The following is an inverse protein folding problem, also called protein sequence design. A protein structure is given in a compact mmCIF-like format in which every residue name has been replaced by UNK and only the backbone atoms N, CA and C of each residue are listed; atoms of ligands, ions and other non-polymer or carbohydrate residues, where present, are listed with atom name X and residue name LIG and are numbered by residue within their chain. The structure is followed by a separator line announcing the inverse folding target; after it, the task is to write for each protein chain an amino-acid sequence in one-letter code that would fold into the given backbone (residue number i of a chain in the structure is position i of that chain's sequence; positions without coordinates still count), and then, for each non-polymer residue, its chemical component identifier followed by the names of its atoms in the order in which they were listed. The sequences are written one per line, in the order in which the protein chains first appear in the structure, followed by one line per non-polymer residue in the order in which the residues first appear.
data_IF_358401166809
#
_entry.id   IF_358401166809
#
_cell.length_a   1.000
_cell.length_b   1.000
_cell.length_c   1.000
_cell.angle_alpha   90.00
_cell.angle_beta   90.00
_cell.angle_gamma   90.00
#
_symmetry.space_group_name_H-M   'P 1'
#
loop_
_entity.id
_entity.type
_entity.pdbx_description
1 polymer ?
#
# COMPACT_ATOMS: atom_id res chain seq x y z
N UNK A 1 -10.99 3.99 -27.54
CA UNK A 1 -10.00 5.02 -26.50
C UNK A 1 -8.86 3.71 -26.21
N UNK A 2 -7.07 3.80 -26.00
CA UNK A 2 -6.34 3.16 -25.60
C UNK A 2 -6.56 2.11 -24.42
N UNK A 3 -6.95 1.10 -24.27
CA UNK A 3 -6.78 0.86 -22.90
C UNK A 3 -5.36 0.68 -21.95
N UNK A 4 -5.15 0.83 -20.59
CA UNK A 4 -3.59 1.17 -19.88
C UNK A 4 -4.12 -0.06 -19.37
N UNK A 5 -2.87 -1.06 -18.95
CA UNK A 5 -2.48 -1.69 -18.24
C UNK A 5 -1.58 -1.27 -16.82
N UNK A 6 -2.15 -1.62 -15.61
CA UNK A 6 -1.97 -1.44 -14.39
C UNK A 6 -1.04 -2.49 -13.56
N UNK A 7 0.15 -2.45 -12.87
CA UNK A 7 0.86 -3.62 -12.38
C UNK A 7 0.85 -2.96 -10.71
N UNK A 8 -0.11 -3.94 -9.74
CA UNK A 8 0.02 -3.73 -8.49
C UNK A 8 0.42 -4.94 -7.53
N UNK A 9 1.57 -4.36 -7.36
CA UNK A 9 2.75 -5.33 -5.94
C UNK A 9 2.03 -5.16 -4.96
N UNK A 10 2.24 -6.94 -4.20
CA UNK A 10 1.31 -6.70 -3.21
C UNK A 10 -0.35 -6.43 -3.28
N UNK A 11 -0.77 -7.15 -4.22
CA UNK A 11 -2.03 -6.67 -4.49
C UNK A 11 -3.15 -7.18 -4.12
N UNK A 12 -2.67 -8.44 -3.12
CA UNK A 12 -3.89 -9.26 -2.08
C UNK A 12 -3.65 -8.62 -0.92
N UNK A 13 -2.80 -7.56 -0.69
CA UNK A 13 -3.32 -6.33 0.40
C UNK A 13 -3.83 -6.09 0.55
N UNK A 14 -4.01 -5.28 1.68
CA UNK A 14 -5.24 -4.34 2.58
C UNK A 14 -5.63 -2.72 1.46
N UNK A 15 -4.39 -2.28 1.14
CA UNK A 15 -4.47 -1.37 0.49
C UNK A 15 -4.23 -1.77 -1.21
N UNK A 16 -3.68 -2.33 -2.14
CA UNK A 16 -3.54 -3.12 -2.86
C UNK A 16 -4.98 -3.75 -3.15
N UNK A 17 -5.48 -4.42 -2.62
CA UNK A 17 -6.77 -4.81 -3.21
C UNK A 17 -7.91 -3.74 -3.34
N UNK A 18 -7.79 -2.97 -2.61
CA UNK A 18 -8.77 -1.75 -2.88
C UNK A 18 -8.42 -0.73 -3.92
N UNK A 19 -7.17 -0.74 -4.12
CA UNK A 19 -6.79 -0.47 -5.05
C UNK A 19 -6.87 -0.83 -6.61
N UNK A 20 -7.00 -1.78 -6.63
CA UNK A 20 -6.95 -3.28 -8.05
C UNK A 20 -8.94 -3.29 -8.13
N UNK A 21 -9.10 -3.31 -6.89
CA UNK A 21 -10.87 -3.10 -6.84
C UNK A 21 -12.02 -1.58 -7.64
N UNK A 22 -10.90 -0.56 -7.75
CA UNK A 22 -11.10 0.86 -8.02
C UNK A 22 -10.67 1.06 -9.35
N UNK A 23 -9.85 0.22 -9.61
CA UNK A 23 -8.87 0.39 -11.30
C UNK A 23 -9.65 -0.55 -12.42
N UNK A 24 -10.16 -1.72 -11.97
CA UNK A 24 -11.06 -2.52 -13.11
C UNK A 24 -12.03 -1.77 -12.85
N UNK A 25 -13.00 -1.09 -12.51
CA UNK A 25 -13.72 -0.07 -12.72
C UNK A 25 -13.72 0.78 -13.70
N UNK A 26 -12.67 1.21 -13.76
CA UNK A 26 -12.24 2.28 -14.78
C UNK A 26 -12.55 2.06 -16.08
N UNK A 27 -13.22 2.95 -16.82
CA UNK A 27 -13.37 2.62 -18.30
C UNK A 27 -12.02 2.35 -19.22
N UNK A 28 -10.59 3.28 -19.15
CA UNK A 28 -9.96 3.24 -19.81
C UNK A 28 -8.77 2.34 -19.17
N UNK A 29 -9.49 1.21 -18.30
CA UNK A 29 -8.34 0.02 -17.59
C UNK A 29 -8.30 -1.31 -18.61
N UNK A 30 -7.53 -1.46 -19.24
CA UNK A 30 -7.21 -2.82 -20.08
C UNK A 30 -7.06 -4.40 -18.97
N UNK A 31 -5.88 -4.27 -18.77
CA UNK A 31 -5.18 -4.94 -17.44
C UNK A 31 -5.00 -4.51 -15.98
N UNK A 32 -5.65 -4.91 -14.77
CA UNK A 32 -4.73 -5.04 -13.58
C UNK A 32 -3.95 -6.55 -13.35
N UNK A 33 -2.49 -6.29 -13.88
CA UNK A 33 -1.54 -7.57 -13.06
C UNK A 33 -1.27 -7.17 -11.44
N UNK A 34 -1.48 -8.37 -10.93
CA UNK A 34 -1.72 -8.62 -9.52
C UNK A 34 -0.34 -9.32 -9.17
N UNK A 35 1.13 -8.80 -8.96
CA UNK A 35 1.85 -9.36 -7.80
C UNK A 35 1.87 -9.89 -6.65
N UNK A 36 2.05 -10.78 -6.45
CA UNK A 36 1.87 -10.85 -4.62
C UNK A 36 2.29 -12.47 -4.67
N UNK A 37 3.07 -12.63 -3.17
CA UNK A 37 3.79 -13.55 -2.63
C UNK A 37 3.45 -14.65 -1.88
N UNK A 38 2.05 -14.05 -1.36
CA UNK A 38 1.08 -14.85 -0.34
C UNK A 38 2.09 -14.73 1.17
N UNK A 39 2.85 -13.68 1.41
CA UNK A 39 3.87 -13.80 2.58
C UNK A 39 2.79 -13.01 3.37
N UNK A 40 2.58 -13.47 4.63
CA UNK A 40 2.08 -13.68 5.79
C UNK A 40 2.61 -12.96 6.52
N UNK A 41 2.20 -11.54 7.25
CA UNK A 41 3.22 -11.41 8.60
C UNK A 41 2.17 -11.34 9.62
N UNK A 42 1.29 -12.26 9.78
CA UNK A 42 0.28 -12.37 10.94
C UNK A 42 0.94 -13.62 11.68
N UNK A 43 1.25 -13.43 13.15
CA UNK A 43 1.25 -14.42 14.20
C UNK A 43 0.22 -15.52 13.86
N UNK A 44 1.28 -16.78 13.66
CA UNK A 44 0.61 -17.95 13.07
C UNK A 44 -0.35 -18.56 14.57
N UNK A 45 -0.22 -17.95 15.50
CA UNK A 45 -1.00 -18.36 16.73
C UNK A 45 -2.19 -17.48 17.04
N UNK A 46 -2.11 -16.83 16.29
CA UNK A 46 -3.67 -15.52 15.72
C UNK A 46 -4.58 -16.15 14.69
N UNK A 47 -4.18 -16.82 13.95
CA UNK A 47 -4.95 -17.09 12.66
C UNK A 47 -6.34 -17.90 12.66
N UNK A 48 -6.95 -16.66 12.30
CA UNK A 48 -8.67 -17.36 12.22
C UNK A 48 -8.62 -18.24 11.17
N UNK A 49 -9.46 -19.06 10.72
CA UNK A 49 -9.52 -19.97 9.62
C UNK A 49 -9.69 -19.36 8.71
N UNK A 50 -10.24 -17.97 8.28
CA UNK A 50 -10.34 -17.17 7.32
C UNK A 50 -9.06 -16.54 6.36
N UNK A 51 -9.02 -17.29 5.14
CA UNK A 51 -8.33 -17.04 4.40
C UNK A 51 -8.66 -15.58 3.75
N UNK A 52 -8.26 -14.54 4.21
CA UNK A 52 -8.12 -13.31 3.67
C UNK A 52 -8.10 -12.63 2.50
N UNK A 53 -6.65 -13.15 2.23
CA UNK A 53 -6.22 -13.39 0.75
C UNK A 53 -7.56 -13.58 -0.16
N UNK A 54 -8.02 -14.91 0.32
CA UNK A 54 -9.32 -15.44 -0.97
C UNK A 54 -10.18 -14.04 -0.79
N UNK A 55 -10.83 -14.18 0.24
CA UNK A 55 -11.43 -12.88 0.89
C UNK A 55 -11.47 -11.60 -0.21
N UNK A 56 -9.95 -10.73 0.13
CA UNK A 56 -10.13 -9.73 -0.78
C UNK A 56 -9.87 -9.99 -2.28
N UNK A 57 -9.57 -11.32 -2.74
CA UNK A 57 -9.37 -11.66 -3.97
C UNK A 57 -10.64 -12.01 -4.58
N UNK A 58 -11.39 -12.61 -3.65
CA UNK A 58 -13.14 -12.50 -4.09
C UNK A 58 -14.00 -11.28 -4.05
N UNK A 59 -13.38 -10.29 -3.28
CA UNK A 59 -13.82 -9.02 -3.39
C UNK A 59 -13.89 -8.13 -4.72
N UNK A 60 -12.67 -8.51 -5.24
CA UNK A 60 -11.96 -7.99 -6.17
C UNK A 60 -12.62 -8.72 -7.58
N UNK A 61 -13.34 -9.50 -7.27
CA UNK A 61 -14.19 -10.53 -8.89
C UNK A 61 -15.33 -10.54 -8.23
N UNK A 62 -15.95 -9.43 -7.34
CA UNK A 62 -17.15 -9.33 -6.79
C UNK A 62 -18.48 -9.83 -7.75
N UNK A 63 -19.37 -10.48 -7.31
CA UNK A 63 -20.37 -11.23 -8.71
C UNK A 63 -21.10 -10.33 -9.23
N UNK A 64 -21.45 -8.79 -8.90
CA UNK A 64 -21.53 -8.18 -9.13
C UNK A 64 -21.03 -7.04 -10.24
N UNK A 65 -20.45 -7.81 -10.28
CA UNK A 65 -19.11 -7.13 -11.64
C UNK A 65 -19.28 -7.72 -12.83
N UNK A 66 -19.57 -7.49 -13.77
CA UNK A 66 -20.41 -7.69 -14.83
C UNK A 66 -19.18 -8.39 -15.66
N UNK A 67 -19.53 -9.71 -16.28
CA UNK A 67 -18.47 -10.54 -16.80
C UNK A 67 -16.90 -10.32 -17.60
N UNK A 68 -17.04 -9.11 -17.86
CA UNK A 68 -16.15 -8.52 -18.91
C UNK A 68 -14.97 -7.82 -17.66
N UNK A 69 -15.45 -7.89 -16.52
CA UNK A 69 -14.70 -7.12 -15.55
C UNK A 69 -13.53 -8.14 -15.14
N UNK A 70 -14.12 -9.52 -14.89
CA UNK A 70 -12.88 -10.16 -14.67
C UNK A 70 -12.03 -11.10 -15.46
N UNK A 71 -12.20 -10.50 -16.74
CA UNK A 71 -10.91 -10.35 -17.86
C UNK A 71 -9.80 -9.99 -17.66
N UNK A 72 -10.23 -8.61 -17.05
CA UNK A 72 -9.04 -7.63 -16.32
C UNK A 72 -8.31 -8.01 -15.30
N UNK A 73 -8.55 -8.99 -14.87
CA UNK A 73 -7.59 -9.30 -13.64
C UNK A 73 -6.23 -10.55 -14.02
N UNK A 74 -5.32 -10.20 -13.80
CA UNK A 74 -3.81 -11.14 -14.04
C UNK A 74 -3.43 -11.40 -13.01
N UNK A 75 -3.42 -12.44 -12.17
CA UNK A 75 -2.78 -12.67 -10.80
C UNK A 75 -1.53 -13.44 -11.20
N UNK A 76 -0.05 -13.21 -11.04
CA UNK A 76 0.83 -13.68 -10.70
C UNK A 76 1.09 -14.16 -9.10
N UNK A 77 1.44 -14.90 -8.58
CA UNK A 77 2.17 -15.48 -7.34
C UNK A 77 3.76 -15.53 -7.65
N UNK A 78 4.29 -14.57 -6.92
CA UNK A 78 5.86 -13.71 -6.80
C UNK A 78 6.17 -13.21 -5.78
N UNK A 79 7.60 -13.52 -6.06
CA UNK A 79 8.18 -12.26 -5.20
C UNK A 79 8.69 -10.82 -6.07
N UNK A 80 8.74 -9.60 -5.19
CA UNK A 80 9.01 -8.84 -6.44
C UNK A 80 10.58 -8.22 -6.34
N UNK A 81 11.04 -9.06 -5.25
CA UNK A 81 12.56 -8.93 -5.41
C UNK A 81 13.26 -9.88 -6.51
N UNK A 82 12.21 -10.97 -6.73
CA UNK A 82 12.77 -11.84 -8.06
C UNK A 82 12.75 -11.04 -9.51
N UNK A 83 14.09 -10.66 -9.68
CA UNK A 83 14.51 -10.02 -10.70
C UNK A 83 13.80 -10.29 -12.24
N UNK A 84 13.73 -11.99 -12.43
CA UNK A 84 13.08 -12.19 -13.75
C UNK A 84 11.78 -12.04 -13.75
N UNK A 85 11.09 -12.55 -12.31
CA UNK A 85 9.65 -12.63 -12.65
C UNK A 85 9.26 -10.89 -12.99
N UNK A 86 10.00 -9.78 -12.26
CA UNK A 86 9.51 -8.46 -12.15
C UNK A 86 9.71 -7.82 -13.69
N UNK A 87 10.66 -8.34 -14.09
CA UNK A 87 11.22 -7.86 -15.37
C UNK A 87 10.14 -8.78 -16.57
N UNK A 88 10.05 -9.89 -16.64
CA UNK A 88 9.02 -10.70 -17.90
C UNK A 88 7.81 -9.55 -17.26
N UNK A 89 7.21 -9.63 -16.31
CA UNK A 89 5.78 -8.85 -16.00
C UNK A 89 5.89 -7.56 -16.80
N UNK A 90 6.56 -6.68 -16.24
CA UNK A 90 6.73 -5.32 -16.81
C UNK A 90 7.18 -5.56 -18.52
N UNK A 91 7.78 -6.35 -18.82
CA UNK A 91 8.14 -6.35 -20.54
C UNK A 91 7.04 -6.39 -21.11
N UNK A 92 6.41 -7.73 -20.55
CA UNK A 92 5.02 -8.12 -21.35
C UNK A 92 4.08 -7.20 -21.31
N UNK A 93 3.62 -6.55 -20.08
CA UNK A 93 2.79 -5.61 -19.89
C UNK A 93 2.44 -4.29 -20.00
N UNK A 94 3.68 -3.69 -20.31
CA UNK A 94 4.05 -2.72 -20.27
C UNK A 94 3.05 -1.40 -19.16
N UNK A 95 3.42 -1.54 -18.15
CA UNK A 95 2.03 -0.70 -17.52
C UNK A 95 2.23 0.52 -17.50
N UNK A 96 0.86 1.36 -17.92
CA UNK A 96 0.85 2.58 -17.15
C UNK A 96 0.84 3.23 -16.31
N UNK A 97 1.42 2.15 -15.01
CA UNK A 97 1.28 3.00 -14.24
C UNK A 97 1.54 1.64 -13.31
N UNK A 98 2.38 1.19 -12.29
CA UNK A 98 3.19 0.31 -11.55
C UNK A 98 2.51 1.69 -9.83
N UNK A 99 1.70 0.42 -9.05
CA UNK A 99 1.27 0.89 -7.72
C UNK A 99 1.99 -0.46 -6.57
N UNK A 100 2.76 0.25 -6.37
CA UNK A 100 4.15 -0.57 -5.65
C UNK A 100 3.62 -0.42 -3.94
N UNK A 101 2.71 -1.45 -3.38
CA UNK A 101 1.99 -1.94 -2.32
C UNK A 101 2.76 -2.82 -1.25
N UNK A 102 3.43 -3.62 -2.37
CA UNK A 102 4.34 -4.72 -1.81
C UNK A 102 5.36 -3.84 -0.63
N UNK A 103 5.12 -4.32 0.79
CA UNK A 103 6.21 -4.54 1.80
C UNK A 103 5.63 -5.39 2.78
N UNK A 104 6.74 -5.08 3.86
CA UNK A 104 6.52 -5.79 5.23
C UNK A 104 5.89 -4.71 5.98
N UNK A 105 4.09 -5.43 6.28
CA UNK A 105 3.23 -4.49 6.32
C UNK A 105 3.47 -4.18 8.06
N UNK A 106 4.24 -4.57 8.67
CA UNK A 106 3.87 -4.16 10.16
C UNK A 106 4.94 -3.51 11.16
N UNK A 107 4.43 -2.54 11.83
CA UNK A 107 4.93 -1.82 13.18
C UNK A 107 5.11 -2.49 14.20
N UNK A 108 4.68 -3.72 14.37
CA UNK A 108 4.58 -4.32 15.38
C UNK A 108 4.72 -5.82 15.24
N UNK A 109 5.98 -6.50 14.90
CA UNK A 109 6.82 -7.64 15.14
C UNK A 109 7.54 -7.13 16.37
N UNK A 110 7.57 -8.02 17.29
CA UNK A 110 8.17 -8.30 18.57
C UNK A 110 9.54 -8.26 18.57
N UNK A 111 10.27 -8.92 17.47
CA UNK A 111 11.24 -9.29 17.13
C UNK A 111 11.63 -8.74 15.37
N UNK A 112 11.52 -7.68 15.07
CA UNK A 112 11.97 -7.33 13.50
C UNK A 112 12.71 -7.82 13.14
N UNK A 113 13.13 -8.94 12.10
CA UNK A 113 14.36 -8.76 11.63
C UNK A 113 14.90 -8.44 10.33
N UNK A 114 15.29 -7.18 10.63
CA UNK A 114 15.93 -6.70 9.93
C UNK A 114 15.96 -6.80 8.19
N UNK A 115 16.60 -7.80 8.09
CA UNK A 115 16.87 -8.67 6.70
C UNK A 115 15.75 -8.41 6.26
N UNK A 116 14.36 -9.54 6.71
CA UNK A 116 13.29 -9.49 6.05
C UNK A 116 12.44 -8.01 5.73
N UNK A 117 12.50 -6.66 6.41
CA UNK A 117 12.43 -5.25 6.18
C UNK A 117 12.89 -5.12 4.85
N UNK A 118 13.95 -5.04 4.91
CA UNK A 118 15.08 -4.69 3.84
C UNK A 118 14.38 -5.51 2.77
N UNK A 119 14.31 -6.72 2.63
CA UNK A 119 14.07 -7.31 1.52
C UNK A 119 12.47 -7.56 1.20
N UNK A 120 12.30 -6.90 1.52
CA UNK A 120 10.48 -7.11 1.61
C UNK A 120 10.16 -5.90 1.46
N UNK A 121 10.86 -4.66 1.49
CA UNK A 121 10.48 -3.13 1.43
C UNK A 121 11.82 -2.26 0.47
N UNK A 122 12.94 -1.85 0.95
CA UNK A 122 13.80 -1.86 0.12
C UNK A 122 14.20 -3.03 -1.41
N UNK A 123 14.51 -4.01 -1.52
CA UNK A 123 15.18 -4.89 -2.33
C UNK A 123 13.95 -4.96 -3.16
N UNK A 124 13.00 -4.97 -2.93
CA UNK A 124 11.76 -4.96 -4.22
C UNK A 124 11.80 -3.70 -4.63
N UNK A 125 11.39 -2.11 -3.97
CA UNK A 125 11.56 -1.13 -4.33
C UNK A 125 12.62 -0.99 -5.63
N UNK A 126 13.68 -1.20 -5.01
CA UNK A 126 14.81 -1.20 -6.12
C UNK A 126 14.94 -2.24 -7.71
N UNK A 127 13.96 -3.63 -7.06
CA UNK A 127 14.41 -4.31 -7.96
C UNK A 127 13.46 -4.14 -9.17
N UNK A 128 11.73 -3.45 -8.85
CA UNK A 128 11.31 -3.03 -9.57
C UNK A 128 11.42 -1.38 -10.81
N UNK A 129 12.45 -1.00 -9.48
CA UNK A 129 12.96 0.15 -10.65
C UNK A 129 14.11 0.18 -11.51
N UNK A 130 14.68 -0.83 -11.17
CA UNK A 130 15.76 -1.31 -12.15
C UNK A 130 15.31 -2.16 -13.31
N UNK A 131 13.99 -2.79 -12.59
CA UNK A 131 13.29 -3.41 -14.05
C UNK A 131 13.11 -2.26 -15.10
N UNK A 132 11.95 -1.40 -14.62
CA UNK A 132 11.50 -0.04 -15.25
C UNK A 132 12.44 0.53 -16.44
N UNK A 133 13.72 0.99 -15.91
CA UNK A 133 15.12 1.18 -16.34
C UNK A 133 15.42 0.61 -17.60
N UNK A 134 15.95 -0.48 -17.64
CA UNK A 134 16.24 -1.89 -18.19
C UNK A 134 15.01 -1.47 -19.30
N UNK A 135 13.82 -1.75 -19.18
CA UNK A 135 12.86 -1.82 -20.26
C UNK A 135 12.58 -0.51 -20.90
N UNK A 136 12.88 0.53 -20.30
CA UNK A 136 12.97 2.02 -20.69
C UNK A 136 14.04 1.97 -21.93
N UNK A 137 15.80 1.61 -21.37
CA UNK A 137 16.53 1.76 -21.97
C UNK A 137 16.50 1.27 -23.26
N UNK A 138 15.66 -0.31 -23.47
CA UNK A 138 15.96 -1.17 -24.67
C UNK A 138 14.57 -0.80 -25.54
N UNK A 139 14.08 -0.23 -25.18
CA UNK A 139 12.72 0.16 -26.00
C UNK A 139 11.89 1.53 -26.20
N UNK A 140 11.25 2.18 -26.73
CA UNK A 140 10.40 3.17 -26.77
C UNK A 140 9.16 3.38 -25.63
N UNK A 141 8.99 2.46 -24.84
CA UNK A 141 7.99 2.57 -23.85
C UNK A 141 8.58 3.00 -22.61
N UNK A 142 7.70 4.11 -22.16
CA UNK A 142 8.02 4.85 -20.85
C UNK A 142 7.10 4.72 -20.08
N UNK A 143 7.40 4.27 -18.29
CA UNK A 143 6.03 4.60 -17.79
C UNK A 143 5.57 5.41 -17.16
N UNK A 144 4.07 5.51 -17.15
CA UNK A 144 3.60 7.22 -17.11
C UNK A 144 3.87 7.21 -15.36
N UNK A 145 3.93 6.18 -14.22
CA UNK A 145 3.89 6.76 -13.16
C UNK A 145 4.34 5.76 -12.25
N UNK A 146 5.50 5.48 -11.28
CA UNK A 146 5.84 4.69 -10.16
C UNK A 146 5.14 5.30 -8.74
N UNK A 147 3.88 4.50 -8.38
CA UNK A 147 3.61 4.91 -7.21
C UNK A 147 4.03 4.18 -6.12
N UNK A 148 4.62 5.14 -5.08
CA UNK A 148 5.31 4.28 -3.81
C UNK A 148 4.33 4.26 -2.50
N UNK A 149 4.05 3.58 -1.60
CA UNK A 149 3.04 3.64 -0.85
C UNK A 149 4.47 3.69 0.38
N UNK A 150 4.05 4.91 1.16
CA UNK A 150 5.07 4.97 2.46
C UNK A 150 4.19 4.56 3.29
N UNK A 151 4.47 5.45 4.11
CA UNK A 151 3.22 5.75 6.11
C UNK A 151 4.05 7.28 6.75
N UNK A 152 2.89 7.71 7.19
CA UNK A 152 3.17 8.54 8.77
C UNK A 152 4.10 8.70 9.46
N UNK A 153 4.56 7.06 9.24
CA UNK A 153 5.37 7.20 10.31
C UNK A 153 7.37 7.15 9.66
N UNK A 154 6.98 7.86 9.20
CA UNK A 154 8.38 8.72 8.38
C UNK A 154 8.83 10.19 9.13
N UNK A 155 7.76 10.30 9.76
CA UNK A 155 7.91 11.60 10.46
C UNK A 155 8.70 11.64 11.96
N UNK A 156 8.64 9.99 12.60
CA UNK A 156 8.47 10.19 14.34
C UNK A 156 7.38 10.20 14.86
N UNK A 157 7.21 11.17 15.90
CA UNK A 157 6.84 12.21 16.49
C UNK A 157 6.25 13.40 15.98
N UNK A 158 5.37 14.07 15.72
CA UNK A 158 4.98 14.52 15.29
C UNK A 158 5.62 16.09 15.68
N UNK A 159 6.12 17.15 15.81
CA UNK A 159 6.84 18.60 16.32
C UNK A 159 5.79 19.48 16.07
N UNK A 160 4.53 19.30 15.60
CA UNK A 160 3.36 20.26 15.66
C UNK A 160 1.88 19.35 15.54
N UNK A 161 0.78 20.18 15.13
CA UNK A 161 -0.24 19.62 15.28
C UNK A 161 -0.96 18.82 14.22
N UNK A 162 -0.03 19.28 13.61
CA UNK A 162 -0.19 18.20 11.98
C UNK A 162 1.18 18.17 11.55
N UNK A 163 1.59 16.77 10.28
CA UNK A 163 2.32 17.43 9.95
C UNK A 163 1.87 17.40 8.50
N UNK A 164 3.11 18.05 7.71
CA UNK A 164 3.09 19.10 6.39
C UNK A 164 4.32 18.16 5.38
N UNK A 165 3.99 17.32 4.25
CA UNK A 165 4.71 17.09 3.29
C UNK A 165 6.64 17.43 3.80
N UNK A 166 6.98 18.62 3.86
CA UNK A 166 8.13 19.04 4.05
C UNK A 166 8.66 19.20 5.19
N UNK A 167 7.84 18.46 5.99
CA UNK A 167 8.26 18.40 7.42
C UNK A 167 9.41 17.27 7.79
N UNK A 168 10.46 17.69 8.62
CA UNK A 168 11.42 16.97 9.25
C UNK A 168 10.58 15.26 9.20
N UNK A 169 11.42 14.32 8.71
CA UNK A 169 11.67 13.11 8.72
C UNK A 169 12.03 12.40 9.82
N UNK A 170 12.02 12.05 11.22
CA UNK A 170 12.44 11.23 11.78
C UNK A 170 12.22 10.35 12.35
N UNK A 171 12.00 8.63 11.55
CA UNK A 171 11.00 7.92 12.37
C UNK A 171 12.06 6.84 13.33
N UNK A 172 11.27 6.81 14.44
CA UNK A 172 11.81 6.01 15.52
C UNK A 172 12.28 5.04 15.24
N UNK A 173 11.68 4.19 14.72
CA UNK A 173 11.21 2.79 14.02
C UNK A 173 11.57 2.20 13.12
N UNK A 174 11.99 1.36 12.77
CA UNK A 174 12.63 0.36 11.64
C UNK A 174 11.74 0.19 10.55
N UNK A 175 10.40 0.52 10.89
CA UNK A 175 9.41 0.29 9.86
C UNK A 175 9.37 1.39 9.35
N UNK A 176 9.18 2.76 10.00
CA UNK A 176 9.51 4.02 9.34
C UNK A 176 10.47 4.26 8.65
N UNK A 177 11.48 4.17 9.13
CA UNK A 177 13.13 4.22 8.62
C UNK A 177 13.06 3.28 7.08
N UNK A 178 12.36 2.02 7.00
CA UNK A 178 12.82 1.44 5.44
C UNK A 178 11.55 2.12 4.65
N UNK A 179 10.48 2.53 5.39
CA UNK A 179 9.77 3.41 4.00
C UNK A 179 10.02 4.88 3.40
N UNK A 180 10.84 5.66 4.84
CA UNK A 180 11.95 6.51 4.45
C UNK A 180 13.05 6.50 3.57
N UNK A 181 13.38 4.96 3.31
CA UNK A 181 14.62 4.90 2.64
C UNK A 181 14.17 4.68 1.58
N UNK A 182 13.28 3.98 1.06
CA UNK A 182 12.08 3.45 0.08
C UNK A 182 12.05 5.04 -0.44
N UNK A 183 11.57 6.20 0.56
CA UNK A 183 10.93 6.99 -0.81
C UNK A 183 12.23 7.95 -1.01
N UNK A 184 13.39 8.08 -0.67
CA UNK A 184 14.74 8.33 -1.29
C UNK A 184 15.17 7.60 -2.04
N UNK A 185 15.14 6.24 -2.32
CA UNK A 185 15.69 5.32 -3.82
C UNK A 185 14.49 5.83 -4.62
N UNK A 186 13.16 5.80 -4.71
CA UNK A 186 12.56 6.48 -5.73
C UNK A 186 13.27 7.73 -6.00
N UNK A 187 13.12 8.62 -5.31
CA UNK A 187 13.71 9.89 -5.63
C UNK A 187 14.71 9.81 -6.53
N UNK A 188 15.82 9.39 -6.18
CA UNK A 188 17.21 8.94 -6.57
C UNK A 188 16.86 8.21 -7.95
N UNK A 189 16.55 7.23 -7.90
CA UNK A 189 15.33 6.23 -9.33
C UNK A 189 15.32 7.50 -10.63
N UNK A 190 14.31 8.45 -10.07
CA UNK A 190 13.21 9.41 -10.64
C UNK A 190 14.48 10.19 -11.25
N UNK A 191 15.49 10.92 -10.47
CA UNK A 191 16.39 11.93 -11.09
C UNK A 191 17.40 11.04 -12.05
N UNK A 192 17.82 9.89 -11.77
CA UNK A 192 18.50 8.96 -12.92
C UNK A 192 17.96 8.57 -13.90
N UNK A 193 16.72 7.58 -14.16
CA UNK A 193 15.63 7.02 -14.88
C UNK A 193 14.96 7.60 -15.89
N UNK A 194 14.73 8.91 -15.56
CA UNK A 194 13.43 9.83 -15.54
C UNK A 194 12.15 9.19 -14.86
N UNK A 195 12.25 8.48 -14.26
CA UNK A 195 10.83 7.46 -13.38
C UNK A 195 10.16 8.06 -13.18
N UNK A 196 9.10 8.96 -13.51
CA UNK A 196 7.90 10.09 -12.78
C UNK A 196 7.53 8.87 -11.66
N UNK A 197 7.64 9.55 -10.33
CA UNK A 197 7.12 8.96 -9.41
C UNK A 197 5.68 9.88 -8.83
N UNK A 198 5.13 9.20 -7.86
CA UNK A 198 4.23 9.86 -6.46
C UNK A 198 4.71 9.02 -4.98
N UNK A 199 4.76 9.77 -4.18
CA UNK A 199 4.89 9.34 -3.17
C UNK A 199 3.58 9.31 -2.22
N UNK A 200 3.18 8.49 -1.37
CA UNK A 200 1.77 8.17 -0.58
C UNK A 200 2.18 7.98 1.20
N UNK A 201 2.10 8.93 1.76
CA UNK A 201 2.04 8.98 2.74
C UNK A 201 0.68 8.46 3.53
N UNK A 202 0.09 7.35 3.71
CA UNK A 202 -1.13 7.10 4.52
C UNK A 202 -0.99 7.36 6.38
N UNK A 203 -1.86 7.46 6.56
CA UNK A 203 -1.98 7.07 8.25
C UNK A 203 -3.01 6.22 8.43
N UNK A 204 -3.26 5.73 10.12
CA UNK A 204 -3.99 4.29 10.91
C UNK A 204 -4.89 4.13 9.40
N UNK A 205 -4.96 3.54 8.18
CA UNK A 205 -5.54 2.72 7.56
C UNK A 205 -6.69 1.96 8.21
N UNK A 206 -8.00 1.56 7.66
CA UNK A 206 -8.61 0.57 8.77
C UNK A 206 -10.16 0.59 7.42
N UNK A 207 -10.67 -0.45 7.91
CA UNK A 207 -11.85 -1.02 6.97
C UNK A 207 -11.90 -2.41 6.33
N UNK A 208 -13.13 -2.66 5.58
CA UNK A 208 -12.98 -4.41 5.47
C UNK A 208 -11.83 -4.51 4.79
N UNK A 209 -11.78 -6.16 5.42
CA UNK A 209 -10.63 -6.82 5.39
C UNK A 209 -9.44 -6.40 5.95
N UNK A 210 -9.13 -5.07 6.60
CA UNK A 210 -7.84 -5.27 7.57
C UNK A 210 -7.74 -6.01 8.34
N UNK A 211 -6.35 -7.06 8.81
CA UNK A 211 -6.21 -7.99 9.29
C UNK A 211 -4.89 -7.99 10.31
N UNK A 212 -4.47 -6.39 9.98
CA UNK A 212 -3.11 -5.95 10.91
C UNK A 212 -2.88 -6.12 12.28
N UNK A 213 -4.31 -6.75 12.91
CA UNK A 213 -4.77 -6.72 14.34
C UNK A 213 -4.63 -4.93 14.62
N UNK A 214 -4.27 -4.02 14.17
CA UNK A 214 -3.94 -2.55 14.66
C UNK A 214 -5.34 -2.50 15.56
N UNK A 215 -5.07 -1.26 16.57
CA UNK A 215 -5.66 -1.21 17.75
C UNK A 215 -7.44 -0.85 17.32
N UNK A 216 -7.45 -0.32 15.87
CA UNK A 216 -8.83 -0.81 15.02
C UNK A 216 -9.75 -1.25 14.87
N UNK A 217 -9.02 -2.55 13.92
CA UNK A 217 -9.61 -3.87 14.19
C UNK A 217 -9.79 -4.61 15.37
N UNK A 218 -8.20 -4.42 16.32
CA UNK A 218 -8.68 -5.34 17.57
C UNK A 218 -9.65 -4.94 18.24
N UNK A 219 -9.78 -3.28 18.56
CA UNK A 219 -11.03 -3.32 19.77
C UNK A 219 -12.44 -3.32 18.85
N UNK A 220 -12.65 -2.90 17.75
CA UNK A 220 -13.54 -3.28 16.77
C UNK A 220 -13.91 -5.21 16.93
N UNK A 221 -13.33 -5.96 17.16
CA UNK A 221 -13.46 -7.33 16.90
C UNK A 221 -13.74 -7.69 18.61
N UNK A 222 -13.12 -6.95 19.65
CA UNK A 222 -13.21 -7.25 21.04
C UNK A 222 -14.58 -6.86 21.31
N UNK A 223 -15.06 -5.57 20.85
CA UNK A 223 -16.62 -5.17 20.96
C UNK A 223 -17.26 -5.69 20.23
N UNK A 224 -17.64 -6.55 19.21
CA UNK A 224 -18.43 -6.96 18.36
C UNK A 224 -18.61 -8.45 19.47
N UNK A 225 -17.81 -8.87 20.14
CA UNK A 225 -18.25 -10.27 20.77
C UNK A 225 -18.27 -9.96 22.28
N UNK A 226 -18.26 -8.88 22.73
CA UNK A 226 -18.90 -8.21 23.67
C UNK A 226 -17.84 -8.56 25.11
N UNK A 227 -16.66 -8.10 24.36
CA UNK A 227 -15.50 -8.59 25.39
C UNK A 227 -14.48 -6.89 25.82
N UNK A 228 -13.85 -7.46 26.69
CA UNK A 228 -13.83 -5.93 27.40
C UNK A 228 -12.69 -5.05 26.54
N UNK A 229 -13.02 -4.04 26.48
CA UNK A 229 -12.16 -3.07 25.87
C UNK A 229 -10.55 -2.15 26.77
N UNK A 230 -9.57 -3.27 26.85
CA UNK A 230 -8.31 -2.53 27.30
C UNK A 230 -8.01 -1.68 26.53
N UNK A 231 -7.56 -0.14 26.83
CA UNK A 231 -7.32 0.54 26.01
C UNK A 231 -6.00 0.90 26.64
N UNK A 232 -4.54 0.72 25.79
CA UNK A 232 -3.54 1.28 26.09
C UNK A 232 -3.27 2.69 25.39
N UNK A 233 -2.65 3.28 25.44
CA UNK A 233 -2.02 4.78 25.21
C UNK A 233 -3.69 5.68 25.16
N UNK A 234 -4.86 6.13 25.63
CA UNK A 234 -5.39 6.50 25.66
C UNK A 234 -5.71 7.77 24.97
N UNK A 235 -4.63 8.71 25.00
CA UNK A 235 -4.24 9.69 24.93
C UNK A 235 -3.79 10.03 23.01
N UNK A 236 -3.00 8.66 22.90
CA UNK A 236 -2.62 8.36 21.65
C UNK A 236 -3.31 8.67 20.46
N UNK A 237 -3.06 9.79 19.46
CA UNK A 237 -3.98 10.37 18.26
C UNK A 237 -3.31 9.89 17.25
N UNK A 238 -4.24 8.85 16.40
CA UNK A 238 -3.98 8.53 14.98
C UNK A 238 -5.36 9.62 14.19
N UNK A 239 -4.67 9.53 12.93
CA UNK A 239 -5.53 10.01 11.54
C UNK A 239 -6.17 8.61 11.18
N UNK A 240 -7.39 8.16 11.42
CA UNK A 240 -7.72 7.59 10.90
C UNK A 240 -8.59 7.56 9.53
N UNK A 241 -7.91 6.80 8.67
CA UNK A 241 -8.24 7.02 7.13
C UNK A 241 -8.90 5.94 6.65
N UNK A 242 -10.45 6.29 6.04
CA UNK A 242 -11.11 4.72 5.19
C UNK A 242 -10.06 3.96 4.26
N UNK A 243 -10.02 2.93 3.97
CA UNK A 243 -9.13 2.64 2.76
C UNK A 243 -10.18 2.50 1.79
N UNK A 244 -11.07 3.14 1.07
CA UNK A 244 -11.51 3.20 -0.18
C UNK A 244 -11.41 5.11 -0.50
N UNK A 245 -10.93 5.77 0.61
CA UNK A 245 -10.73 7.05 0.87
C UNK A 245 -8.99 7.03 0.23
N UNK A 246 -8.61 6.54 1.33
CA UNK A 246 -6.66 6.15 1.09
C UNK A 246 -6.63 5.89 -0.76
N UNK A 247 -7.46 4.89 -1.32
CA UNK A 247 -7.61 3.91 -2.38
C UNK A 247 -7.65 5.21 -3.45
N UNK A 248 -8.83 5.89 -3.51
CA UNK A 248 -9.52 7.10 -4.24
C UNK A 248 -8.22 8.01 -4.50
N UNK A 249 -7.78 8.79 -2.90
CA UNK A 249 -6.94 10.02 -2.91
C UNK A 249 -5.20 9.42 -3.40
N UNK A 250 -4.86 8.09 -3.82
CA UNK A 250 -3.76 7.23 -4.39
C UNK A 250 -4.43 7.10 -5.96
N UNK A 251 -5.23 7.14 -6.11
CA UNK A 251 -5.42 6.79 -8.00
C UNK A 251 -5.37 8.47 -8.54
N UNK A 252 -6.51 9.32 -7.80
CA UNK A 252 -6.07 10.50 -8.55
C UNK A 252 -4.95 11.53 -8.31
N UNK A 253 -3.89 11.15 -7.26
CA UNK A 253 -2.63 11.39 -7.31
C UNK A 253 -1.85 11.22 -8.17
N UNK A 254 -1.84 9.49 -8.58
CA UNK A 254 -1.28 8.91 -9.42
C UNK A 254 -1.33 9.33 -11.37
N UNK A 255 -2.70 9.96 -11.26
CA UNK A 255 -3.22 10.55 -12.56
C UNK A 255 -3.25 11.66 -12.68
N UNK A 256 -3.08 12.22 -11.70
CA UNK A 256 -2.61 13.93 -11.66
C UNK A 256 -1.61 14.30 -12.50
N UNK A 257 -1.55 15.31 -13.44
CA UNK A 257 -0.34 15.60 -13.46
C UNK A 257 0.32 16.57 -12.78
N UNK A 258 -0.50 17.08 -11.51
CA UNK A 258 0.25 17.76 -10.51
C UNK A 258 0.88 17.10 -9.62
N UNK A 259 0.71 15.67 -9.60
CA UNK A 259 1.20 14.58 -8.74
C UNK A 259 1.96 13.78 -8.89
N UNK A 260 3.24 14.41 -10.38
CA UNK A 260 3.97 13.94 -10.54
C UNK A 260 5.40 14.46 -10.03
N UNK A 261 6.28 13.28 -9.47
CA UNK A 261 7.59 13.50 -8.70
C UNK A 261 6.90 14.53 -7.25
N UNK A 262 5.57 14.55 -6.51
CA UNK A 262 5.14 14.53 -5.77
C UNK A 262 4.94 13.72 -4.59
N UNK A 263 4.93 14.21 -2.90
CA UNK A 263 4.55 13.48 -1.89
C UNK A 263 3.42 13.91 -1.26
N UNK A 264 2.32 13.18 -1.58
CA UNK A 264 1.16 13.53 -0.22
C UNK A 264 1.23 12.86 0.62
N UNK A 265 0.65 13.12 1.61
CA UNK A 265 0.06 12.92 2.95
C UNK A 265 -1.78 12.28 2.75
N UNK A 266 -2.16 11.31 2.61
CA UNK A 266 -3.82 10.82 2.45
C UNK A 266 -4.31 10.51 3.70
N UNK A 267 -4.81 11.13 4.25
CA UNK A 267 -4.97 11.13 5.76
C UNK A 267 -6.93 12.22 6.03
N UNK A 268 -7.08 12.11 6.85
CA UNK A 268 -8.49 12.80 7.04
C UNK A 268 -8.26 14.39 7.66
N UNK A 269 -6.89 14.55 8.04
CA UNK A 269 -6.14 15.74 8.49
C UNK A 269 -7.57 15.76 9.94
N UNK A 270 -7.51 15.10 10.93
CA UNK A 270 -8.11 15.12 11.91
C UNK A 270 -7.79 13.83 12.74
N UNK A 271 -6.74 14.20 13.92
CA UNK A 271 -6.21 13.13 14.42
C UNK A 271 -7.46 13.22 15.60
N UNK A 272 -7.46 11.74 16.53
CA UNK A 272 -8.69 11.11 16.85
C UNK A 272 -7.67 10.29 17.99
N UNK A 273 -8.20 10.09 18.96
CA UNK A 273 -7.85 9.84 20.91
C UNK A 273 -8.29 8.05 20.07
N UNK A 274 -7.13 7.70 20.63
CA UNK A 274 -7.62 5.58 21.17
C UNK A 274 -8.69 5.70 21.81
N UNK A 275 -8.74 6.75 22.78
CA UNK A 275 -10.22 6.67 24.07
C UNK A 275 -11.66 7.43 22.49
N UNK A 276 -11.54 8.14 22.24
CA UNK A 276 -12.64 8.42 21.30
C UNK A 276 -12.63 7.33 20.29
N UNK A 277 -12.19 6.79 19.45
CA UNK A 277 -12.54 5.70 19.20
C UNK A 277 -13.25 4.50 19.88
N UNK A 278 -12.62 4.16 20.90
CA UNK A 278 -13.41 3.02 21.60
C UNK A 278 -14.68 3.57 22.21
N UNK A 279 -15.13 5.05 22.47
CA UNK A 279 -16.21 5.57 23.15
C UNK A 279 -17.07 5.04 21.94
N UNK A 280 -17.06 5.26 20.57
CA UNK A 280 -17.78 5.02 19.21
C UNK A 280 -18.14 3.58 19.42
N UNK A 281 -17.11 2.77 19.82
CA UNK A 281 -17.44 0.96 19.23
C UNK A 281 -18.61 0.71 20.92
N UNK A 282 -18.56 1.56 21.67
CA UNK A 282 -19.58 1.04 22.85
C UNK A 282 -20.92 1.53 22.75
N UNK A 283 -21.03 2.65 21.49
CA UNK A 283 -22.46 2.47 21.07
C UNK A 283 -22.97 1.42 20.46
#
# INVERSE_FOLDING_TARGET
MKKNNYVITGGLGFIGSTITKMLINKRDTGKCIIVDNYTNYINPLRWTFTDYRKLRFTNIKDKKLKKNINNKIIFYRGDCADFKIMYTILEKYKPKCVFHTAAVPVAKIENPNVSEFRKGSIDTTINILDCLDLIQKKSKYKIGRFVYISSSMVYGDFLKKQAFEDDSRRPKEIYGTMKLAGEEIVKGFSRFSKIPYTIIRPSAAYGPTDMNERVTQFLLLKAINNGILEIHGKDEKLDFTYVEDLAEGTIKAAFNKNGENETFNITTGSGRTILSYAKILKK
#
